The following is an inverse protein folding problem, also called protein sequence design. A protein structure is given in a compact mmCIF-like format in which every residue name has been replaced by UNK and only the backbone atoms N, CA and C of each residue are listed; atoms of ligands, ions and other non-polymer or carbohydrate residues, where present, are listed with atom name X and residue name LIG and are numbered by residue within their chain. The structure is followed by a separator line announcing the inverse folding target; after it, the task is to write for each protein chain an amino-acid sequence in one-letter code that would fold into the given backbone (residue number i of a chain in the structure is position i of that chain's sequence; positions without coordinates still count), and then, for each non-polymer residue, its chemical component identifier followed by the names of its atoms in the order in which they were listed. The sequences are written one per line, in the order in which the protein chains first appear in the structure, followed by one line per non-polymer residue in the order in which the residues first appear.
data_IF_345041458344
#
_entry.id   IF_345041458344
#
_cell.length_a   1.000
_cell.length_b   1.000
_cell.length_c   1.000
_cell.angle_alpha   90.00
_cell.angle_beta   90.00
_cell.angle_gamma   90.00
#
_symmetry.space_group_name_H-M   'P 1'
#
loop_
_entity.id
_entity.type
_entity.pdbx_description
1 polymer ?
#
# COMPACT_ATOMS: atom_id res chain seq x y z
N UNK A 1 -19.34 -24.10 4.36
CA UNK A 1 -18.35 -22.93 3.84
C UNK A 1 -19.22 -21.73 4.60
N UNK A 2 -17.58 -20.95 5.32
CA UNK A 2 -18.06 -19.88 6.48
C UNK A 2 -18.32 -18.62 5.69
N UNK A 3 -19.19 -18.02 5.80
CA UNK A 3 -18.55 -16.38 5.60
C UNK A 3 -18.05 -16.18 7.03
N UNK A 4 -16.82 -15.28 7.04
CA UNK A 4 -16.53 -14.25 8.11
C UNK A 4 -17.18 -14.09 8.84
N UNK A 5 -17.76 -14.47 9.94
CA UNK A 5 -18.79 -13.79 11.41
C UNK A 5 -17.84 -13.06 12.40
N UNK A 6 -16.52 -13.00 12.54
CA UNK A 6 -15.44 -12.20 13.54
C UNK A 6 -15.55 -13.21 15.18
N UNK A 7 -15.81 -14.76 15.25
CA UNK A 7 -16.19 -15.35 16.19
C UNK A 7 -14.99 -16.09 16.44
N UNK A 8 -14.47 -16.61 15.24
CA UNK A 8 -13.04 -16.97 15.34
C UNK A 8 -12.10 -17.13 13.87
N UNK A 9 -10.85 -16.94 14.23
CA UNK A 9 -9.52 -17.08 12.81
C UNK A 9 -10.24 -18.20 12.07
N UNK A 10 -9.69 -18.52 10.58
CA UNK A 10 -10.16 -19.45 9.84
C UNK A 10 -9.12 -20.38 9.96
N UNK A 11 -9.42 -21.83 9.92
CA UNK A 11 -8.59 -22.86 9.73
C UNK A 11 -7.80 -22.83 8.59
N UNK A 12 -6.53 -23.43 8.47
CA UNK A 12 -6.03 -23.88 6.84
C UNK A 12 -6.96 -24.35 5.92
N UNK A 13 -7.12 -23.98 5.03
CA UNK A 13 -8.03 -24.83 3.81
C UNK A 13 -9.00 -24.36 4.03
N UNK A 14 -9.39 -23.63 4.97
CA UNK A 14 -10.97 -23.61 5.06
C UNK A 14 -11.59 -21.95 4.11
N UNK A 15 -12.47 -21.63 3.32
CA UNK A 15 -12.89 -21.21 2.30
C UNK A 15 -13.22 -19.44 2.99
N UNK A 16 -12.29 -18.34 3.42
CA UNK A 16 -12.88 -16.99 3.99
C UNK A 16 -13.48 -16.53 3.04
N UNK A 17 -15.14 -15.84 3.22
CA UNK A 17 -15.42 -14.86 2.67
C UNK A 17 -15.83 -13.50 3.46
N UNK A 18 -15.01 -12.86 2.65
CA UNK A 18 -16.02 -11.20 3.44
C UNK A 18 -16.86 -10.46 2.56
N UNK A 19 -18.07 -10.37 2.35
CA UNK A 19 -19.10 -9.79 1.45
C UNK A 19 -18.73 -8.26 2.01
N UNK A 20 -18.28 -7.51 2.75
CA UNK A 20 -18.31 -6.06 3.56
C UNK A 20 -17.13 -5.73 2.09
N UNK A 21 -16.09 -6.15 1.99
CA UNK A 21 -15.22 -5.91 1.81
C UNK A 21 -15.38 -5.85 -0.29
N UNK A 22 -16.27 -7.37 -0.78
CA UNK A 22 -16.71 -7.15 -1.86
C UNK A 22 -17.27 -6.12 -2.09
N UNK A 23 -18.64 -5.43 -1.24
CA UNK A 23 -19.17 -4.22 -1.98
C UNK A 23 -18.40 -3.22 -1.82
N UNK A 24 -16.90 -2.97 -1.28
CA UNK A 24 -16.23 -1.69 -0.98
C UNK A 24 -15.53 -1.75 -2.63
N UNK A 25 -14.79 -2.84 -2.53
CA UNK A 25 -14.49 -3.09 -4.48
C UNK A 25 -16.01 -3.04 -5.60
N UNK A 26 -16.89 -3.51 -5.18
CA UNK A 26 -18.27 -3.17 -6.39
C UNK A 26 -18.22 -1.61 -6.26
N UNK A 27 -18.20 -0.87 -5.17
CA UNK A 27 -18.56 0.28 -5.38
C UNK A 27 -16.97 1.26 -6.29
N UNK A 28 -15.79 0.88 -5.55
CA UNK A 28 -14.85 1.07 -6.26
C UNK A 28 -15.05 0.90 -8.22
N UNK A 29 -15.30 0.16 -8.11
CA UNK A 29 -15.21 -0.34 -9.83
C UNK A 29 -16.16 0.35 -10.36
N UNK A 30 -17.55 0.70 -9.71
CA UNK A 30 -18.35 1.94 -10.57
C UNK A 30 -18.01 3.08 -10.66
N UNK A 31 -17.43 3.41 -9.06
CA UNK A 31 -17.69 5.22 -9.06
C UNK A 31 -16.20 5.52 -9.00
N UNK A 32 -15.01 4.71 -9.36
CA UNK A 32 -13.84 4.62 -9.44
C UNK A 32 -12.89 5.28 -8.15
N UNK A 33 -12.12 5.91 -7.99
CA UNK A 33 -11.28 6.54 -6.67
C UNK A 33 -12.37 7.68 -5.89
N UNK A 34 -13.01 7.99 -6.85
CA UNK A 34 -13.95 9.22 -5.84
C UNK A 34 -14.93 8.51 -4.50
N UNK A 35 -15.29 7.54 -4.82
CA UNK A 35 -16.17 6.49 -3.85
C UNK A 35 -15.41 6.48 -2.58
N UNK A 36 -14.28 5.98 -2.67
CA UNK A 36 -12.92 6.07 -1.80
C UNK A 36 -12.52 7.54 -1.04
N UNK A 37 -12.61 8.59 -1.63
CA UNK A 37 -11.76 9.85 -1.26
C UNK A 37 -13.21 10.99 -0.83
N UNK A 38 -14.22 10.70 -1.54
CA UNK A 38 -15.51 11.68 -1.61
C UNK A 38 -16.57 10.88 -1.50
N UNK A 39 -16.74 9.37 -1.64
CA UNK A 39 -18.07 9.49 -1.47
C UNK A 39 -18.40 8.51 -0.02
N UNK A 40 -18.95 7.16 -0.16
CA UNK A 40 -19.45 6.64 1.22
C UNK A 40 -18.64 5.70 1.76
N UNK A 41 -17.60 5.83 1.14
CA UNK A 41 -16.42 4.56 1.85
C UNK A 41 -16.00 5.86 2.87
N UNK A 42 -15.63 7.12 2.46
CA UNK A 42 -14.52 7.83 3.29
C UNK A 42 -15.44 8.52 4.57
N UNK A 43 -17.33 8.79 4.28
CA UNK A 43 -18.12 8.77 5.16
C UNK A 43 -18.21 7.72 6.16
N UNK A 44 -17.98 7.01 5.68
CA UNK A 44 -18.12 5.39 7.14
C UNK A 44 -17.03 5.14 7.60
N UNK A 45 -15.75 5.43 7.05
CA UNK A 45 -14.35 5.91 7.66
C UNK A 45 -14.58 6.78 8.68
N UNK A 46 -14.63 8.08 8.54
CA UNK A 46 -15.04 8.84 8.92
C UNK A 46 -15.69 9.09 10.66
N UNK A 47 -17.38 8.55 9.79
CA UNK A 47 -18.10 8.50 11.20
C UNK A 47 -17.63 7.27 12.09
N UNK A 48 -16.80 6.40 11.43
CA UNK A 48 -16.30 5.13 12.46
C UNK A 48 -15.34 5.98 13.66
N UNK A 49 -14.18 6.83 12.42
CA UNK A 49 -13.41 7.64 13.45
C UNK A 49 -14.16 8.32 14.57
N UNK A 50 -15.23 8.96 14.28
CA UNK A 50 -15.56 9.96 14.99
C UNK A 50 -16.25 9.57 16.50
N UNK A 51 -16.46 8.30 15.96
CA UNK A 51 -16.90 7.30 17.23
C UNK A 51 -16.14 6.37 18.32
N UNK A 52 -14.89 6.79 17.65
CA UNK A 52 -13.99 5.66 18.57
C UNK A 52 -12.92 6.87 19.02
N UNK A 53 -13.01 7.94 18.42
CA UNK A 53 -12.05 9.41 18.98
C UNK A 53 -11.12 9.17 18.57
N UNK A 54 -11.21 9.01 16.97
CA UNK A 54 -10.00 9.47 16.10
C UNK A 54 -9.94 10.50 15.68
N UNK A 55 -9.00 10.76 14.59
CA UNK A 55 -8.87 12.10 14.49
C UNK A 55 -8.99 12.24 12.79
N UNK A 56 -9.53 11.42 11.65
CA UNK A 56 -10.06 11.50 10.60
C UNK A 56 -10.62 12.09 10.32
N UNK A 57 -10.38 12.93 9.62
CA UNK A 57 -11.60 13.52 9.03
C UNK A 57 -12.33 13.54 7.62
N UNK A 58 -13.58 14.43 7.06
CA UNK A 58 -13.32 14.10 5.21
C UNK A 58 -12.62 14.61 4.89
N UNK A 59 -11.97 15.95 5.01
CA UNK A 59 -11.43 16.96 4.46
C UNK A 59 -9.65 16.35 4.44
N UNK A 60 -9.70 15.39 5.21
CA UNK A 60 -7.83 14.30 5.20
C UNK A 60 -8.30 14.11 3.73
N UNK A 61 -9.41 13.30 3.71
CA UNK A 61 -9.57 12.62 2.23
C UNK A 61 -9.77 13.24 1.27
N UNK A 62 -10.61 14.47 1.20
CA UNK A 62 -11.03 15.25 -0.19
C UNK A 62 -9.31 15.98 -0.49
N UNK A 63 -9.06 16.03 0.76
CA UNK A 63 -6.91 16.98 0.11
C UNK A 63 -6.24 15.92 -0.39
N UNK A 64 -6.48 14.71 -0.26
CA UNK A 64 -5.05 13.61 -0.40
C UNK A 64 -5.52 13.70 -1.85
N UNK A 65 -3.53 13.96 -2.24
CA UNK A 65 -3.41 13.54 -3.79
C UNK A 65 -2.48 12.36 -3.51
N UNK A 66 -2.33 11.79 -5.00
CA UNK A 66 -0.76 10.71 -4.98
C UNK A 66 -0.11 12.01 -6.03
N UNK A 67 1.24 11.81 -5.31
CA UNK A 67 2.47 12.77 -6.27
C UNK A 67 2.97 11.45 -7.11
N UNK A 68 2.78 11.98 -8.03
CA UNK A 68 3.87 11.64 -9.52
C UNK A 68 5.40 11.65 -9.14
N UNK A 69 6.37 10.65 -9.27
CA UNK A 69 7.28 10.86 -8.40
C UNK A 69 8.21 10.60 -9.90
N UNK A 70 9.79 11.19 -10.40
CA UNK A 70 10.57 10.24 -11.25
C UNK A 70 11.26 9.25 -10.00
N UNK A 71 11.45 8.36 -10.24
CA UNK A 71 12.16 7.22 -9.96
C UNK A 71 13.45 7.54 -9.40
N UNK A 72 14.38 7.35 -8.61
CA UNK A 72 15.39 7.53 -8.37
C UNK A 72 16.29 6.33 -8.86
N UNK A 73 17.88 6.25 -9.02
CA UNK A 73 18.02 5.01 -9.69
C UNK A 73 20.05 4.94 -9.18
N UNK A 74 20.09 3.59 -9.41
CA UNK A 74 21.25 3.23 -8.91
C UNK A 74 22.06 2.10 -10.27
N UNK A 75 23.16 2.05 -10.96
CA UNK A 75 23.80 1.31 -11.85
C UNK A 75 24.19 -0.01 -11.21
N UNK A 76 23.72 -0.94 -11.29
CA UNK A 76 24.33 -2.60 -10.60
C UNK A 76 24.67 -3.17 -12.10
N UNK A 77 25.89 -3.83 -11.74
CA UNK A 77 26.38 -4.02 -12.78
C UNK A 77 26.48 -3.53 -14.80
N UNK A 78 25.54 -4.61 -15.13
CA UNK A 78 24.60 -4.63 -16.25
C UNK A 78 23.33 -4.01 -16.07
N UNK A 79 22.67 -3.78 -15.21
CA UNK A 79 21.69 -3.30 -15.09
C UNK A 79 21.38 -2.07 -14.23
N UNK A 80 19.95 -1.51 -14.32
CA UNK A 80 19.90 -0.40 -13.70
C UNK A 80 18.47 -0.72 -12.57
N UNK A 81 18.70 -0.47 -11.38
CA UNK A 81 18.03 -0.92 -10.09
C UNK A 81 17.25 0.80 -9.86
N UNK A 82 15.59 0.77 -9.89
CA UNK A 82 14.82 2.15 -9.74
C UNK A 82 14.17 1.61 -8.83
N UNK A 83 14.28 2.70 -8.02
CA UNK A 83 13.70 2.90 -6.76
C UNK A 83 12.32 4.23 -6.32
N UNK A 84 11.57 4.07 -5.83
CA UNK A 84 10.69 5.39 -5.33
C UNK A 84 11.43 6.59 -4.65
N UNK A 85 11.67 7.33 -4.70
CA UNK A 85 12.10 8.33 -3.88
C UNK A 85 11.97 8.51 -2.49
N UNK A 86 12.07 8.76 -1.74
CA UNK A 86 11.76 9.49 -0.43
C UNK A 86 10.08 9.90 -0.68
N UNK A 87 9.09 9.40 1.18
CA UNK A 87 9.67 8.61 2.05
C UNK A 87 8.77 7.54 2.36
N UNK A 88 9.34 6.59 0.71
CA UNK A 88 9.52 5.25 1.15
C UNK A 88 10.78 4.77 1.45
N UNK A 89 10.83 3.81 2.37
CA UNK A 89 12.22 2.89 2.79
C UNK A 89 12.77 2.20 1.45
N UNK A 90 12.65 2.16 -0.05
CA UNK A 90 13.38 2.08 -0.65
C UNK A 90 14.79 2.45 -1.17
N UNK A 91 14.97 3.38 -0.36
CA UNK A 91 16.05 4.60 -1.12
C UNK A 91 17.75 3.70 -0.64
N UNK A 92 17.48 2.90 0.56
CA UNK A 92 18.39 1.84 0.71
C UNK A 92 19.19 1.14 0.12
N UNK A 93 18.46 0.93 -0.87
CA UNK A 93 18.91 -0.23 -1.98
C UNK A 93 19.84 0.67 -2.86
N UNK A 94 19.63 1.49 -3.90
CA UNK A 94 20.19 2.30 -4.68
C UNK A 94 22.11 2.53 -3.85
N UNK A 95 21.59 3.21 -2.52
CA UNK A 95 23.01 3.76 -1.81
C UNK A 95 23.51 2.87 -1.60
N UNK A 96 23.14 1.64 -1.19
CA UNK A 96 23.96 0.52 -0.97
C UNK A 96 25.30 -0.27 -2.14
N UNK A 97 24.08 -0.23 -3.70
CA UNK A 97 24.09 -0.88 -4.59
C UNK A 97 26.11 0.14 -5.17
N UNK A 98 25.68 1.44 -5.03
CA UNK A 98 26.57 2.75 -4.61
C UNK A 98 28.13 2.83 -3.58
N UNK A 99 27.62 1.90 -2.76
CA UNK A 99 28.92 1.96 -2.06
C UNK A 99 30.26 0.80 -2.24
N UNK A 100 31.51 1.27 -2.78
CA UNK A 100 32.42 0.45 -2.72
C UNK A 100 32.69 -0.41 -1.88
N UNK A 101 32.69 -0.02 -0.60
CA UNK A 101 33.20 -1.50 0.65
C UNK A 101 32.02 -2.42 0.44
N UNK A 102 30.74 -2.44 0.33
CA UNK A 102 29.77 -2.74 0.59
C UNK A 102 29.62 -3.98 -0.55
N UNK A 103 30.51 -3.87 -1.92
CA UNK A 103 31.27 -5.02 -2.86
C UNK A 103 32.17 -5.60 -2.12
N UNK A 104 31.59 -7.59 -2.36
CA UNK A 104 32.11 -8.21 -2.11
C UNK A 104 32.86 -8.86 -2.82
N UNK A 105 34.37 -8.97 -2.71
CA UNK A 105 35.17 -9.47 -3.86
C UNK A 105 35.09 -10.65 -3.90
N UNK A 106 35.00 -11.23 -5.14
CA UNK A 106 35.10 -12.99 -5.17
C UNK A 106 33.68 -13.78 -4.96
N UNK A 107 32.59 -13.29 -4.71
CA UNK A 107 31.31 -13.71 -4.82
C UNK A 107 30.82 -14.47 -6.19
N UNK A 108 31.07 -13.81 -6.86
CA UNK A 108 30.84 -14.08 -8.43
C UNK A 108 31.96 -14.89 -9.30
N UNK A 109 31.94 -15.92 -9.71
CA UNK A 109 32.91 -16.06 -10.85
C UNK A 109 32.33 -15.84 -12.26
N UNK A 110 33.43 -16.24 -13.32
CA UNK A 110 33.24 -15.75 -14.23
C UNK A 110 31.62 -15.01 -15.38
#
# INVERSE_FOLDING_TARGET
MATWNGERAPRAGEVFRNPDLAETYRLLGKEGRNAFYRGSIAKKIVDYSDAHDGLLTMKDFEDHTSTWVEPIYADYKNYRLYELPPNGQGIASPRDAQDPSKRRPGLYGP
#
